data_IF_111313872531
#
_entry.id   IF_111313872531
#
_cell.length_a   1.000
_cell.length_b   1.000
_cell.length_c   1.000
_cell.angle_alpha   90.00
_cell.angle_beta   90.00
_cell.angle_gamma   90.00
#
_symmetry.space_group_name_H-M   'P 1'
#
loop_
_entity.id
_entity.type
_entity.pdbx_description
1 polymer ?
#
# COMPACT_ATOMS: atom_id res chain seq x y z
N UNK A 1 -12.95 20.02 16.68
CA UNK A 1 -13.49 19.00 15.92
C UNK A 1 -15.29 19.14 15.85
N UNK A 2 -15.86 17.99 14.59
CA UNK A 2 -16.58 18.38 14.09
C UNK A 2 -17.99 17.58 14.95
N UNK A 3 -19.04 18.65 15.38
CA UNK A 3 -20.41 17.97 15.94
C UNK A 3 -21.29 17.64 15.37
N UNK A 4 -22.21 16.37 15.34
CA UNK A 4 -23.38 16.36 14.91
C UNK A 4 -24.39 16.11 15.82
N UNK A 5 -25.43 15.71 15.79
CA UNK A 5 -26.94 15.88 16.73
C UNK A 5 -26.52 14.74 18.15
N UNK A 6 -25.00 14.16 18.29
CA UNK A 6 -24.96 13.25 19.01
C UNK A 6 -23.27 14.10 19.62
N UNK A 7 -23.33 14.37 21.03
CA UNK A 7 -22.11 14.98 21.97
C UNK A 7 -20.94 14.01 21.99
N UNK A 8 -20.17 13.78 21.58
CA UNK A 8 -19.07 12.88 21.14
C UNK A 8 -17.81 13.28 22.64
N UNK A 9 -17.92 14.11 22.96
CA UNK A 9 -17.05 14.95 23.93
C UNK A 9 -17.02 16.12 24.96
N UNK A 10 -16.81 15.76 25.82
CA UNK A 10 -16.91 17.00 27.29
C UNK A 10 -15.45 17.72 27.64
N UNK A 11 -16.42 18.64 27.84
CA UNK A 11 -14.77 19.94 28.58
C UNK A 11 -14.47 18.58 29.61
N UNK A 12 -12.59 18.72 29.28
CA UNK A 12 -11.76 18.38 30.33
C UNK A 12 -11.36 16.96 29.93
N UNK A 13 -11.61 16.41 28.99
CA UNK A 13 -11.47 15.09 28.54
C UNK A 13 -10.42 14.83 27.27
N UNK A 14 -9.62 13.99 27.01
CA UNK A 14 -8.80 13.63 26.21
C UNK A 14 -9.26 13.12 25.29
N UNK A 15 -8.92 13.42 23.60
CA UNK A 15 -9.52 12.62 22.60
C UNK A 15 -8.18 12.65 21.71
N UNK A 16 -7.85 11.11 21.74
CA UNK A 16 -7.04 10.64 20.79
C UNK A 16 -7.27 10.17 19.56
N UNK A 17 -6.70 10.72 18.28
CA UNK A 17 -7.26 10.90 17.37
C UNK A 17 -6.01 9.76 16.71
N UNK A 18 -6.45 8.77 15.74
CA UNK A 18 -6.25 7.84 15.23
C UNK A 18 -6.49 8.10 13.34
N UNK A 19 -5.58 7.67 12.61
CA UNK A 19 -5.63 7.85 11.32
C UNK A 19 -5.40 5.88 10.77
N UNK A 20 -6.40 5.59 10.23
CA UNK A 20 -6.08 4.27 9.92
C UNK A 20 -5.56 4.02 8.58
N UNK A 21 -4.52 3.11 8.58
CA UNK A 21 -3.76 2.86 7.47
C UNK A 21 -4.16 1.71 6.60
N UNK A 22 -3.54 0.29 7.25
CA UNK A 22 -4.33 -0.98 6.58
C UNK A 22 -4.63 -1.87 7.66
N UNK A 23 -5.24 -2.42 7.31
CA UNK A 23 -5.40 -3.83 8.32
C UNK A 23 -5.87 -3.59 9.74
N UNK A 24 -5.87 -3.89 10.92
CA UNK A 24 -5.78 -3.63 11.95
C UNK A 24 -4.73 -2.54 12.76
N UNK A 25 -4.04 -1.72 11.85
CA UNK A 25 -3.22 -0.41 12.20
C UNK A 25 -3.41 0.95 12.16
N UNK A 26 -3.21 1.65 13.18
CA UNK A 26 -3.89 2.88 13.30
C UNK A 26 -2.42 3.91 13.51
N UNK A 27 -2.39 5.19 12.83
CA UNK A 27 -1.17 5.78 13.26
C UNK A 27 -1.94 6.82 13.88
N UNK A 28 -0.81 7.41 15.21
CA UNK A 28 -1.06 8.19 15.98
C UNK A 28 -1.33 9.71 15.32
N UNK A 29 -2.00 10.39 15.17
CA UNK A 29 -2.15 11.96 14.52
C UNK A 29 -2.18 13.20 15.16
N UNK A 30 -3.20 13.05 16.43
CA UNK A 30 -2.96 14.28 18.09
C UNK A 30 -3.60 13.36 18.76
N UNK A 31 -2.95 13.92 20.06
CA UNK A 31 -4.11 14.13 21.10
C UNK A 31 -4.17 15.64 21.94
N UNK A 32 -5.63 15.73 21.55
CA UNK A 32 -6.04 17.26 22.61
C UNK A 32 -7.28 17.04 23.59
N UNK A 33 -7.04 18.21 24.66
CA UNK A 33 -7.64 18.04 25.56
C UNK A 33 -8.99 19.14 25.20
N UNK A 34 -10.29 18.57 25.30
CA UNK A 34 -10.58 19.58 25.11
C UNK A 34 -11.24 20.41 25.89
N UNK A 35 -11.28 21.38 25.57
CA UNK A 35 -11.04 23.28 26.86
C UNK A 35 -12.53 23.54 26.51
N UNK A 36 -13.41 23.28 25.66
CA UNK A 36 -14.46 23.67 26.00
C UNK A 36 -15.69 22.94 24.73
N UNK A 37 -16.60 23.09 25.18
CA UNK A 37 -18.27 22.92 24.87
C UNK A 37 -18.79 24.23 23.35
N UNK A 38 -18.74 24.19 21.87
CA UNK A 38 -20.05 25.48 21.65
C UNK A 38 -21.11 24.21 21.27
N UNK A 39 -22.14 24.97 21.54
CA UNK A 39 -23.41 24.72 21.66
C UNK A 39 -24.12 25.18 19.84
N UNK A 40 -23.62 24.36 19.09
CA UNK A 40 -23.74 24.39 17.74
C UNK A 40 -23.82 23.17 17.14
N UNK A 41 -24.97 22.89 15.80
CA UNK A 41 -24.91 21.46 15.32
C UNK A 41 -24.42 22.16 14.02
N UNK A 42 -23.83 20.89 13.72
CA UNK A 42 -23.53 20.42 12.25
C UNK A 42 -22.21 21.42 11.93
N UNK A 43 -21.68 21.71 12.91
CA UNK A 43 -20.13 23.03 12.84
C UNK A 43 -19.21 22.33 13.74
N UNK A 44 -18.08 23.21 13.65
CA UNK A 44 -16.92 22.90 15.01
C UNK A 44 -17.70 23.43 16.24
N UNK A 45 -18.01 22.23 17.00
CA UNK A 45 -18.78 22.01 18.02
C UNK A 45 -17.84 21.61 19.75
N UNK A 46 -15.97 21.90 19.41
CA UNK A 46 -15.29 21.96 20.12
C UNK A 46 -14.15 22.18 20.10
N UNK A 47 -13.67 23.27 21.64
CA UNK A 47 -11.83 23.99 20.46
C UNK A 47 -11.60 23.17 21.61
N UNK A 48 -10.44 22.49 20.99
CA UNK A 48 -9.24 21.60 22.02
C UNK A 48 -7.81 22.55 21.72
N UNK A 49 -7.02 21.87 22.79
CA UNK A 49 -5.43 21.82 22.96
C UNK A 49 -4.65 20.83 22.46
N UNK A 50 -3.99 20.75 21.73
CA UNK A 50 -2.81 19.57 21.57
C UNK A 50 -1.87 19.35 22.56
N UNK A 51 -1.70 18.38 23.44
CA UNK A 51 -0.93 17.77 24.43
C UNK A 51 0.37 17.91 23.74
N UNK A 52 1.14 19.16 24.09
CA UNK A 52 2.72 18.70 23.55
C UNK A 52 3.50 18.22 24.30
N UNK A 53 3.56 17.09 25.15
CA UNK A 53 4.08 16.30 25.35
C UNK A 53 4.19 15.13 24.61
N UNK A 54 2.99 14.87 23.99
CA UNK A 54 2.87 13.88 23.12
C UNK A 54 3.50 13.89 21.64
N UNK A 55 3.65 15.29 21.07
CA UNK A 55 3.72 16.03 20.08
C UNK A 55 4.71 14.97 19.02
N UNK A 56 5.94 14.21 19.92
CA UNK A 56 7.07 13.49 19.33
C UNK A 56 7.19 12.30 18.56
N UNK A 57 5.57 12.03 19.03
CA UNK A 57 4.88 10.89 18.82
C UNK A 57 4.07 10.95 17.53
N UNK A 58 3.44 11.88 17.02
CA UNK A 58 2.56 12.34 16.07
C UNK A 58 3.06 12.07 14.62
N UNK A 59 2.27 11.38 13.73
CA UNK A 59 2.37 10.75 12.81
C UNK A 59 3.93 9.79 13.06
N UNK A 60 3.85 8.76 14.48
CA UNK A 60 4.91 7.82 14.57
C UNK A 60 4.78 6.97 14.79
N UNK A 61 3.82 6.89 16.08
CA UNK A 61 3.28 6.16 16.71
C UNK A 61 2.83 5.13 16.03
N UNK A 62 2.58 3.79 15.94
CA UNK A 62 1.41 2.83 15.17
C UNK A 62 1.04 1.99 16.23
N UNK A 63 -0.21 1.93 16.22
CA UNK A 63 -0.84 0.95 16.60
C UNK A 63 -1.62 -0.33 15.91
N UNK A 64 -1.76 -1.16 17.05
CA UNK A 64 -2.45 -2.08 16.33
C UNK A 64 -3.78 -2.72 17.07
N UNK A 65 -4.83 -2.14 16.66
CA UNK A 65 -6.38 -2.48 17.26
C UNK A 65 -7.47 -3.22 15.93
N UNK A 66 -8.09 -3.97 16.48
CA UNK A 66 -8.78 -4.90 15.59
C UNK A 66 -10.38 -4.32 15.88
N UNK A 67 -10.93 -3.37 14.89
CA UNK A 67 -12.08 -2.86 15.20
C UNK A 67 -13.18 -3.57 14.49
N UNK A 68 -13.84 -4.22 15.93
CA UNK A 68 -14.99 -5.01 15.49
C UNK A 68 -16.54 -4.26 15.54
N UNK A 69 -16.41 -3.20 15.49
CA UNK A 69 -18.13 -2.55 15.46
C UNK A 69 -17.88 -1.55 14.01
N UNK A 70 -19.25 -1.37 14.21
CA UNK A 70 -19.46 -0.44 12.84
C UNK A 70 -19.05 1.19 13.07
N UNK A 71 -19.29 1.79 14.60
CA UNK A 71 -18.75 2.95 14.73
C UNK A 71 -17.04 2.99 14.86
N UNK A 72 -16.91 4.42 15.00
CA UNK A 72 -15.12 4.74 14.77
C UNK A 72 -14.98 5.31 16.19
N UNK A 73 -15.62 6.15 16.95
CA UNK A 73 -15.03 6.52 18.17
C UNK A 73 -15.74 5.54 19.42
N UNK A 74 -14.38 5.41 20.40
CA UNK A 74 -14.33 4.50 21.57
C UNK A 74 -14.23 4.98 22.80
N UNK A 75 -14.48 4.83 23.93
CA UNK A 75 -13.54 5.17 24.99
C UNK A 75 -12.42 4.33 25.01
N UNK A 76 -11.42 4.69 25.91
CA UNK A 76 -10.04 4.11 26.19
C UNK A 76 -10.27 2.88 27.14
N UNK A 77 -11.15 2.76 28.18
CA UNK A 77 -11.64 1.95 28.72
C UNK A 77 -11.95 0.47 28.26
N UNK A 78 -12.78 1.06 27.35
CA UNK A 78 -13.51 0.13 26.38
C UNK A 78 -12.58 -1.22 25.31
N UNK A 79 -11.20 -0.53 24.75
CA UNK A 79 -10.29 -0.98 24.21
C UNK A 79 -8.44 -0.96 24.62
N UNK A 80 -8.68 -0.66 25.72
CA UNK A 80 -7.20 -0.28 26.35
C UNK A 80 -6.15 -1.72 26.49
N UNK A 81 -7.00 -2.91 27.27
CA UNK A 81 -6.29 -4.31 27.19
C UNK A 81 -6.06 -4.82 25.08
N UNK A 82 -6.69 -4.70 23.94
CA UNK A 82 -7.18 -4.52 23.19
C UNK A 82 -5.50 -4.00 22.27
N UNK A 83 -4.92 -2.65 22.56
CA UNK A 83 -4.25 -1.36 21.90
C UNK A 83 -2.90 -2.31 22.26
N UNK A 84 -1.65 -2.34 21.25
CA UNK A 84 -0.68 -2.84 21.21
C UNK A 84 0.31 -1.79 20.23
N UNK A 85 1.44 -1.31 20.89
CA UNK A 85 2.10 -0.92 20.05
C UNK A 85 3.11 -1.50 19.37
N UNK A 86 2.86 -1.17 18.26
CA UNK A 86 3.69 -2.14 17.33
C UNK A 86 5.17 -1.18 16.83
N UNK A 87 5.00 -0.25 16.84
CA UNK A 87 6.13 0.56 16.43
C UNK A 87 6.25 2.41 16.78
N UNK A 88 7.60 2.98 16.80
CA UNK A 88 7.45 4.05 16.68
C UNK A 88 8.15 4.48 15.53
N UNK A 89 7.98 4.87 14.58
CA UNK A 89 8.81 5.01 13.29
C UNK A 89 9.65 6.17 13.64
N UNK A 90 10.71 6.13 12.81
CA UNK A 90 12.25 7.27 13.13
C UNK A 90 12.02 9.12 13.07
N UNK A 91 10.59 9.02 12.01
CA UNK A 91 10.36 10.05 11.14
C UNK A 91 9.11 9.82 11.44
N UNK A 92 8.08 11.13 10.64
CA UNK A 92 6.90 11.39 10.47
C UNK A 92 6.45 10.74 9.48
N UNK A 93 5.20 9.77 9.51
CA UNK A 93 4.71 8.88 8.31
C UNK A 93 4.17 9.67 7.30
N UNK A 94 4.90 9.42 5.91
CA UNK A 94 4.35 10.33 4.89
C UNK A 94 3.88 9.71 4.02
N UNK A 95 2.89 8.56 4.38
CA UNK A 95 2.03 7.76 3.76
C UNK A 95 2.74 6.81 2.72
N UNK A 96 4.28 6.29 2.85
CA UNK A 96 4.71 5.51 1.96
C UNK A 96 5.25 4.31 2.27
N UNK A 97 4.54 3.83 3.53
CA UNK A 97 4.83 2.30 3.92
C UNK A 97 5.01 0.99 3.13
N UNK A 98 5.93 0.55 2.64
CA UNK A 98 5.47 -0.44 1.78
C UNK A 98 4.84 -1.88 2.62
N UNK A 99 4.03 -2.43 1.91
CA UNK A 99 2.66 -3.12 2.70
C UNK A 99 3.67 -4.63 3.00
N UNK A 100 4.93 -4.94 2.23
CA UNK A 100 5.38 -6.27 2.06
C UNK A 100 5.14 -6.90 0.90
N UNK A 101 6.07 -7.52 0.64
CA UNK A 101 5.93 -8.05 -1.06
C UNK A 101 4.79 -9.11 -1.11
N UNK A 102 4.37 -9.71 -0.61
CA UNK A 102 2.97 -11.04 -0.39
C UNK A 102 2.14 -9.77 -0.34
N UNK A 103 1.89 -8.63 0.38
CA UNK A 103 0.70 -7.79 -0.19
C UNK A 103 0.67 -6.78 -1.36
N UNK A 104 1.42 -7.13 -2.36
CA UNK A 104 1.80 -5.97 -3.61
C UNK A 104 0.37 -6.55 -4.53
N UNK A 105 -0.70 -5.28 -4.59
CA UNK A 105 -1.29 -5.57 -5.56
C UNK A 105 -1.71 -4.39 -6.00
N UNK A 106 -1.76 -3.69 -7.22
CA UNK A 106 -1.06 -1.99 -7.27
C UNK A 106 -1.70 -2.64 -8.72
N UNK A 107 -2.57 -1.31 -9.35
CA UNK A 107 -2.99 -0.81 -10.76
C UNK A 107 -2.07 -0.27 -11.13
N UNK A 108 -1.80 -0.20 -12.53
CA UNK A 108 -0.91 0.76 -13.38
C UNK A 108 -0.91 2.15 -13.00
N UNK A 109 -1.56 2.94 -12.49
CA UNK A 109 -1.90 4.44 -11.99
C UNK A 109 -1.27 4.82 -10.43
N UNK A 110 -1.65 3.35 -9.58
CA UNK A 110 -1.06 3.49 -8.15
C UNK A 110 0.60 3.38 -8.74
N UNK A 111 1.13 1.75 -9.55
CA UNK A 111 2.77 1.76 -9.31
C UNK A 111 2.89 3.06 -10.29
N UNK A 112 2.43 3.43 -11.13
CA UNK A 112 2.74 4.45 -11.66
C UNK A 112 3.44 6.01 -10.89
N UNK A 113 2.39 6.27 -9.90
CA UNK A 113 2.55 7.17 -9.32
C UNK A 113 3.40 6.96 -7.69
N UNK A 114 3.99 5.32 -7.63
CA UNK A 114 5.06 5.56 -6.80
C UNK A 114 5.91 5.56 -7.21
N UNK A 115 6.38 5.42 -8.75
CA UNK A 115 7.45 5.29 -8.82
C UNK A 115 7.86 6.70 -9.69
N UNK A 116 7.21 7.42 -10.09
CA UNK A 116 7.17 8.96 -10.54
C UNK A 116 7.94 9.55 -9.62
N UNK A 117 6.75 9.86 -8.43
CA UNK A 117 6.58 10.32 -7.17
C UNK A 117 7.80 10.22 -6.18
N UNK A 118 8.63 8.99 -6.94
CA UNK A 118 9.97 8.60 -6.18
C UNK A 118 9.94 8.07 -4.27
N UNK A 119 8.65 7.33 -4.26
CA UNK A 119 8.07 6.80 -2.64
C UNK A 119 9.10 6.18 -1.99
N UNK A 120 9.90 6.77 -0.98
CA UNK A 120 11.31 6.39 -0.63
C UNK A 120 11.16 4.76 -0.05
N UNK A 121 10.50 4.55 0.97
CA UNK A 121 9.84 2.96 1.25
C UNK A 121 9.50 2.36 0.32
N UNK A 122 8.77 2.44 -1.09
CA UNK A 122 8.65 1.61 -1.86
C UNK A 122 9.73 1.27 -2.91
N UNK A 123 10.56 2.79 -3.06
CA UNK A 123 11.61 2.06 -4.27
C UNK A 123 12.81 1.39 -3.39
N UNK A 124 13.02 1.65 -2.07
CA UNK A 124 13.74 1.04 -1.29
C UNK A 124 13.68 -0.31 -1.06
N UNK A 125 12.54 -0.61 -1.28
CA UNK A 125 12.16 -2.33 -1.39
C UNK A 125 12.24 -2.83 -2.20
N UNK A 126 12.26 -2.27 -3.54
CA UNK A 126 11.85 -3.38 -4.87
C UNK A 126 13.29 -2.69 -5.26
N UNK A 127 13.84 -1.95 -5.22
CA UNK A 127 15.33 -1.64 -5.64
C UNK A 127 16.61 -3.01 -6.27
N UNK A 128 16.57 -3.49 -4.55
CA UNK A 128 17.23 -4.89 -4.50
C UNK A 128 17.07 -6.07 -3.85
N UNK A 129 15.36 -6.16 -4.95
CA UNK A 129 14.59 -7.17 -4.97
C UNK A 129 14.64 -8.52 -6.24
N UNK A 130 14.78 -9.40 -6.35
CA UNK A 130 14.33 -10.19 -7.33
C UNK A 130 13.11 -10.78 -6.87
N UNK A 131 12.51 -11.21 -7.97
CA UNK A 131 11.06 -11.66 -8.20
C UNK A 131 10.34 -12.30 -9.18
N UNK A 132 9.32 -13.21 -8.70
CA UNK A 132 8.75 -13.69 -9.76
C UNK A 132 7.21 -12.86 -9.43
N UNK A 133 6.92 -12.79 -10.43
CA UNK A 133 6.05 -11.24 -10.94
C UNK A 133 4.90 -11.89 -11.47
N UNK A 134 3.39 -11.23 -11.15
CA UNK A 134 2.17 -11.25 -12.15
C UNK A 134 1.40 -10.22 -12.86
N UNK A 135 1.43 -10.13 -14.18
CA UNK A 135 0.27 -8.87 -14.28
C UNK A 135 -0.78 -9.20 -14.76
N UNK A 136 -1.87 -8.52 -14.44
CA UNK A 136 -3.17 -9.22 -14.59
C UNK A 136 -3.72 -8.60 -15.27
N UNK A 137 -4.57 -8.48 -16.65
CA UNK A 137 -5.64 -7.66 -17.08
C UNK A 137 -7.16 -8.15 -16.64
N UNK A 138 -7.38 -7.25 -16.12
CA UNK A 138 -8.62 -7.19 -15.53
C UNK A 138 -9.72 -7.04 -16.54
N UNK A 139 -9.73 -6.36 -17.80
CA UNK A 139 -10.50 -6.59 -18.48
C UNK A 139 -10.82 -8.19 -19.06
N UNK A 140 -10.65 -9.02 -19.04
CA UNK A 140 -10.78 -10.13 -19.51
C UNK A 140 -9.93 -11.52 -18.80
N UNK A 141 -9.47 -11.21 -17.48
CA UNK A 141 -8.57 -11.98 -17.04
C UNK A 141 -7.20 -12.73 -17.47
N UNK A 142 -6.94 -12.58 -18.36
CA UNK A 142 -5.72 -12.71 -18.92
C UNK A 142 -4.60 -12.41 -18.18
N UNK A 143 -3.39 -13.48 -18.02
CA UNK A 143 -2.52 -12.81 -16.99
C UNK A 143 -0.98 -13.28 -17.78
N UNK A 144 -0.09 -12.27 -17.56
CA UNK A 144 1.59 -12.70 -17.48
C UNK A 144 2.58 -12.82 -16.33
N UNK A 145 3.16 -14.11 -16.42
CA UNK A 145 4.05 -14.06 -15.22
C UNK A 145 5.70 -14.07 -16.26
N UNK A 146 6.02 -12.55 -15.09
CA UNK A 146 7.80 -12.44 -15.42
C UNK A 146 8.11 -12.39 -14.40
N UNK A 147 9.71 -12.30 -14.45
CA UNK A 147 10.64 -12.60 -13.52
C UNK A 147 11.48 -11.06 -13.20
N UNK A 148 12.18 -11.26 -12.34
CA UNK A 148 12.97 -9.63 -12.54
C UNK A 148 14.66 -10.56 -11.84
N UNK A 149 15.49 -10.45 -12.58
CA UNK A 149 16.82 -10.80 -12.04
C UNK A 149 17.88 -9.92 -11.47
N UNK A 150 19.24 -9.70 -11.55
CA UNK A 150 20.17 -9.05 -11.28
C UNK A 150 20.05 -8.69 -12.83
N UNK A 151 20.30 -9.47 -14.07
CA UNK A 151 20.80 -9.52 -15.05
C UNK A 151 19.80 -8.75 -15.97
N UNK A 152 18.67 -8.73 -15.18
CA UNK A 152 17.57 -7.52 -15.52
C UNK A 152 16.94 -6.42 -15.02
N UNK A 153 17.88 -6.19 -14.04
CA UNK A 153 18.08 -4.69 -13.60
C UNK A 153 17.47 -4.76 -12.22
N UNK A 154 16.62 -6.07 -11.32
CA UNK A 154 15.98 -5.73 -10.35
C UNK A 154 14.52 -5.55 -10.15
N UNK A 155 13.65 -6.21 -9.94
CA UNK A 155 11.96 -5.77 -9.95
C UNK A 155 12.01 -4.27 -9.89
N UNK A 156 12.54 -3.46 -9.30
CA UNK A 156 12.10 -1.92 -9.52
C UNK A 156 11.97 -1.28 -10.66
N UNK A 157 13.70 -1.61 -11.39
CA UNK A 157 13.92 -1.84 -13.45
C UNK A 157 12.38 -1.83 -13.85
N UNK A 158 12.28 -3.45 -13.65
CA UNK A 158 11.53 -4.28 -14.54
C UNK A 158 10.39 -3.49 -14.69
N UNK A 159 9.81 -3.25 -13.49
CA UNK A 159 8.39 -2.16 -13.21
C UNK A 159 8.62 -0.97 -13.41
N UNK A 160 9.61 -0.16 -13.64
CA UNK A 160 9.39 1.32 -14.34
C UNK A 160 9.36 0.91 -15.95
N UNK A 161 10.27 0.04 -16.67
CA UNK A 161 9.84 -0.12 -17.52
C UNK A 161 8.54 -0.45 -18.18
N UNK A 162 7.51 -1.04 -17.93
CA UNK A 162 6.00 -1.16 -18.10
C UNK A 162 5.66 0.08 -17.54
N UNK A 163 6.03 0.56 -17.00
CA UNK A 163 4.95 2.26 -16.10
C UNK A 163 5.93 3.02 -17.65
N UNK A 164 6.73 2.90 -18.21
CA UNK A 164 7.61 3.96 -19.36
C UNK A 164 6.60 3.08 -20.87
N UNK A 165 6.41 2.08 -21.01
CA UNK A 165 6.14 1.46 -22.28
C UNK A 165 4.80 0.53 -22.36
N UNK A 166 4.71 0.26 -21.40
CA UNK A 166 3.34 -0.26 -21.59
C UNK A 166 4.05 -2.64 -21.12
N UNK A 167 5.04 -2.59 -21.95
CA UNK A 167 5.32 -4.11 -22.73
C UNK A 167 6.71 -4.07 -21.48
N UNK A 168 7.31 -3.55 -21.03
CA UNK A 168 8.20 -4.23 -20.52
C UNK A 168 9.51 -5.21 -21.39
N UNK A 169 9.58 -5.15 -22.88
CA UNK A 169 9.98 -5.82 -24.01
C UNK A 169 9.45 -6.72 -24.59
N UNK A 170 7.92 -6.96 -24.01
CA UNK A 170 7.18 -8.64 -23.71
C UNK A 170 7.07 -8.41 -25.36
N UNK A 171 7.02 -9.59 -25.88
CA UNK A 171 6.73 -9.73 -27.02
C UNK A 171 5.16 -9.29 -27.03
N UNK A 172 4.19 -10.56 -26.40
CA UNK A 172 2.87 -10.52 -26.20
C UNK A 172 2.04 -9.15 -26.01
N UNK A 173 2.67 -8.78 -25.06
CA UNK A 173 2.29 -7.57 -24.54
C UNK A 173 2.75 -5.98 -25.40
N UNK A 174 3.89 -5.67 -26.46
CA UNK A 174 3.77 -5.29 -27.02
C UNK A 174 2.87 -5.22 -28.33
N UNK A 175 2.91 -6.56 -28.70
CA UNK A 175 1.56 -6.38 -29.49
C UNK A 175 0.16 -6.00 -29.19
N UNK A 176 0.06 -6.01 -28.15
CA UNK A 176 -1.32 -5.95 -27.32
C UNK A 176 -1.26 -4.37 -27.53
N UNK A 177 0.11 -3.88 -27.00
CA UNK A 177 0.13 -1.85 -26.82
C UNK A 177 0.28 -1.33 -28.54
N UNK A 178 1.07 -1.92 -29.27
CA UNK A 178 0.36 -1.99 -30.60
C UNK A 178 -0.58 -1.74 -31.44
N UNK A 179 -1.74 -2.55 -31.04
CA UNK A 179 -2.96 -2.99 -31.44
C UNK A 179 -3.87 -2.07 -30.34
N UNK A 180 -4.05 -1.60 -29.04
CA UNK A 180 -4.85 -1.62 -28.38
C UNK A 180 -4.64 -0.04 -27.97
N UNK A 181 -3.69 0.36 -27.88
CA UNK A 181 -2.67 1.52 -27.49
C UNK A 181 -2.30 1.15 -26.01
N UNK A 182 -1.40 2.01 -25.75
CA UNK A 182 -0.74 2.25 -24.17
C UNK A 182 -1.68 2.11 -23.20
N UNK A 183 -2.71 3.12 -23.25
CA UNK A 183 -3.77 3.67 -22.56
C UNK A 183 -4.90 2.35 -22.29
N UNK A 184 -4.88 1.50 -22.64
CA UNK A 184 -5.30 0.05 -22.54
C UNK A 184 -4.89 -0.27 -21.02
N UNK A 185 -3.74 0.19 -21.50
CA UNK A 185 -2.45 -0.71 -20.21
C UNK A 185 -2.80 -0.11 -19.15
N UNK A 186 -2.91 0.90 -18.82
CA UNK A 186 -3.20 2.05 -18.29
C UNK A 186 -4.22 1.53 -17.34
N UNK A 187 -5.19 1.49 -18.09
CA UNK A 187 -6.45 1.38 -17.59
C UNK A 187 -7.18 -0.02 -16.89
N UNK A 188 -6.49 -1.05 -17.72
CA UNK A 188 -6.67 -2.47 -17.26
C UNK A 188 -5.90 -3.40 -16.82
N UNK A 189 -4.44 -2.76 -16.35
CA UNK A 189 -3.27 -3.64 -15.95
C UNK A 189 -3.45 -3.19 -14.09
N UNK A 190 -3.21 -4.72 -13.30
CA UNK A 190 -2.40 -4.74 -12.35
C UNK A 190 -1.62 -5.54 -11.78
N UNK A 191 -0.35 -5.13 -10.73
CA UNK A 191 1.04 -5.82 -10.81
C UNK A 191 0.69 -6.38 -9.40
N UNK A 192 0.97 -7.49 -9.27
CA UNK A 192 1.46 -8.39 -8.19
C UNK A 192 2.88 -9.07 -8.03
N UNK A 193 3.02 -9.57 -7.17
CA UNK A 193 4.13 -10.45 -6.39
C UNK A 193 4.16 -11.70 -6.07
N UNK A 194 4.78 -12.69 -6.81
CA UNK A 194 4.35 -14.38 -6.45
C UNK A 194 4.87 -14.65 -6.06
N UNK A 195 6.52 -14.42 -5.68
CA UNK A 195 7.60 -14.63 -5.03
C UNK A 195 8.74 -13.75 -5.09
N UNK A 196 9.14 -13.94 -3.99
CA UNK A 196 10.68 -12.42 -3.81
C UNK A 196 11.22 -12.98 -3.21
N UNK A 197 12.94 -12.91 -3.49
CA UNK A 197 14.22 -13.13 -3.57
C UNK A 197 14.91 -12.06 -3.04
N UNK A 198 15.98 -12.15 -2.22
CA UNK A 198 17.16 -11.43 -1.98
C UNK A 198 18.47 -11.59 -3.01
N UNK A 199 18.79 -10.40 -3.42
CA UNK A 199 19.71 -10.25 -4.62
C UNK A 199 20.72 -11.11 -4.46
N UNK A 200 21.09 -12.24 -3.59
CA UNK A 200 22.01 -13.38 -3.51
C UNK A 200 21.68 -14.63 -4.40
N UNK A 201 20.14 -14.85 -4.13
CA UNK A 201 19.30 -15.54 -4.98
C UNK A 201 19.84 -15.93 -6.36
N UNK A 202 20.20 -17.28 -7.10
CA UNK A 202 20.65 -17.87 -8.56
C UNK A 202 19.51 -17.41 -9.22
N UNK A 203 19.78 -16.78 -10.49
CA UNK A 203 18.82 -15.94 -11.47
C UNK A 203 18.23 -17.41 -12.25
N UNK A 204 19.26 -18.33 -12.44
CA UNK A 204 18.68 -19.54 -12.71
C UNK A 204 17.65 -20.24 -12.02
N UNK A 205 17.66 -20.05 -10.76
CA UNK A 205 16.28 -20.69 -9.92
C UNK A 205 15.17 -20.05 -10.45
N UNK A 206 15.67 -19.19 -9.81
CA UNK A 206 14.73 -17.94 -10.07
C UNK A 206 13.92 -17.90 -11.71
N UNK A 207 14.61 -18.23 -12.46
CA UNK A 207 14.22 -18.43 -14.29
C UNK A 207 12.99 -19.98 -14.24
N UNK A 208 13.70 -20.97 -13.31
CA UNK A 208 13.16 -22.17 -12.91
C UNK A 208 11.62 -21.88 -12.30
N UNK A 209 11.29 -21.23 -10.87
CA UNK A 209 10.17 -20.61 -10.71
C UNK A 209 9.22 -19.92 -11.52
N UNK A 210 9.91 -18.82 -12.27
CA UNK A 210 8.81 -17.87 -13.48
C UNK A 210 8.69 -19.32 -14.21
N UNK A 211 8.76 -20.08 -14.55
CA UNK A 211 8.68 -21.00 -15.71
C UNK A 211 7.62 -21.98 -14.76
N UNK A 212 7.38 -22.90 -13.28
CA UNK A 212 6.76 -22.92 -12.60
C UNK A 212 5.58 -22.39 -12.68
N UNK A 213 5.53 -21.38 -12.29
CA UNK A 213 4.19 -20.49 -12.00
C UNK A 213 3.65 -19.93 -14.10
N UNK A 214 4.15 -19.84 -15.04
CA UNK A 214 3.78 -19.83 -15.99
C UNK A 214 2.79 -21.45 -16.62
N UNK A 215 3.49 -22.22 -16.25
CA UNK A 215 2.99 -23.72 -16.39
C UNK A 215 1.78 -23.75 -15.57
N UNK A 216 1.84 -23.74 -14.08
CA UNK A 216 0.99 -23.70 -12.90
C UNK A 216 -0.48 -22.81 -13.48
N UNK A 217 -0.23 -21.60 -14.27
CA UNK A 217 -1.28 -20.72 -14.16
C UNK A 217 -1.81 -21.00 -16.01
N UNK A 218 -1.12 -21.77 -16.13
CA UNK A 218 -1.16 -21.82 -18.07
C UNK A 218 -1.54 -20.66 -18.71
N UNK A 219 -0.28 -19.50 -18.38
CA UNK A 219 -0.25 -18.08 -18.89
C UNK A 219 0.32 -18.07 -20.04
N UNK A 220 1.06 -19.37 -21.03
CA UNK A 220 1.24 -19.63 -21.63
C UNK A 220 0.23 -19.90 -23.39
N UNK A 221 -1.03 -21.02 -22.79
CA UNK A 221 -1.96 -21.02 -23.40
C UNK A 221 -2.77 -20.21 -23.28
N UNK A 222 -3.54 -19.19 -22.32
CA UNK A 222 -4.70 -18.73 -22.32
C UNK A 222 -4.32 -17.14 -21.17
N UNK A 223 -2.94 -16.63 -21.52
CA UNK A 223 -2.44 -15.83 -21.17
C UNK A 223 -1.19 -14.76 -21.91
N UNK A 224 -0.66 -14.17 -21.16
CA UNK A 224 0.20 -13.24 -22.58
C UNK A 224 1.58 -13.96 -22.34
N UNK A 225 1.99 -14.77 -21.92
CA UNK A 225 3.57 -15.22 -22.19
C UNK A 225 3.38 -16.20 -23.27
N UNK A 226 4.40 -16.21 -24.39
CA UNK A 226 4.96 -16.84 -25.42
C UNK A 226 5.82 -17.68 -25.27
N UNK A 227 6.80 -17.67 -24.50
CA UNK A 227 7.87 -18.21 -24.00
C UNK A 227 8.27 -19.21 -23.07
#
# INVERSE_FOLDING_TARGET
MWHNQRRYFHTGQIAICLLYLYDDKWLLTTIKRITKEIDVVDDVGFEAEEIEEYRKYYGRLVLKYHNTKRGMGRTYESMMEELEVIEILSTAYDGDEFPGYENIRLSFSQLETIIRNKRSGWLDALRNQKAVYLITDTSNGKMYVGSATAQYGMLLQRWTNYIDNGHGGNIELKHLVDTKGFDYVKENFQYSVLENYNARMDDNYILGREKWWKDTLCTRQFGYNKN
#
